data_IF_015699957039
#
_entry.id   IF_015699957039
#
_cell.length_a   1.000
_cell.length_b   1.000
_cell.length_c   1.000
_cell.angle_alpha   90.00
_cell.angle_beta   90.00
_cell.angle_gamma   90.00
#
_symmetry.space_group_name_H-M   'P 1'
#
loop_
_entity.id
_entity.type
_entity.pdbx_description
1 polymer ?
#
# COMPACT_ATOMS: atom_id res chain seq x y z
N UNK A 1 5.15 25.53 0.77
CA UNK A 1 3.84 24.75 0.23
C UNK A 1 2.96 25.54 -0.51
N UNK A 2 1.89 24.57 -1.72
CA UNK A 2 1.84 24.67 -2.43
C UNK A 2 0.13 24.18 -2.60
N UNK A 3 -1.25 24.83 -1.92
CA UNK A 3 -2.00 23.77 -1.75
C UNK A 3 -2.90 24.40 -3.12
N UNK A 4 -3.41 23.53 -3.72
CA UNK A 4 -4.60 23.42 -4.62
C UNK A 4 -5.94 23.00 -4.35
N UNK A 5 -6.98 23.50 -4.22
CA UNK A 5 -8.45 23.59 -3.54
C UNK A 5 -8.88 23.94 -4.85
N UNK A 6 -10.53 23.34 -4.79
CA UNK A 6 -11.30 23.38 -5.98
C UNK A 6 -11.96 22.07 -6.40
N UNK A 7 -13.21 21.73 -7.02
CA UNK A 7 -14.42 21.00 -7.00
C UNK A 7 -13.71 19.75 -8.15
N UNK A 8 -13.07 19.98 -9.13
CA UNK A 8 -12.99 18.81 -10.10
C UNK A 8 -11.36 18.12 -9.93
N UNK A 9 -10.93 18.37 -8.63
CA UNK A 9 -9.24 17.89 -8.35
C UNK A 9 -9.60 16.33 -8.49
N UNK A 10 -10.58 15.93 -8.29
CA UNK A 10 -10.39 14.03 -8.17
C UNK A 10 -9.73 13.62 -9.62
N UNK A 11 -9.87 13.71 -10.39
CA UNK A 11 -8.91 13.38 -11.87
C UNK A 11 -7.37 13.88 -11.33
N UNK A 12 -7.51 14.39 -11.01
CA UNK A 12 -5.77 15.61 -10.65
C UNK A 12 -5.16 14.18 -10.12
N UNK A 13 -5.79 13.70 -9.12
CA UNK A 13 -4.90 12.60 -8.05
C UNK A 13 -4.49 11.46 -9.25
N UNK A 14 -5.03 11.08 -9.99
CA UNK A 14 -4.81 9.73 -10.85
C UNK A 14 -4.94 8.61 -10.11
N UNK A 15 -4.68 7.09 -10.70
CA UNK A 15 -4.53 6.17 -10.02
C UNK A 15 -3.59 5.76 -8.69
N UNK A 16 -4.03 6.13 -7.53
CA UNK A 16 -3.20 6.02 -5.90
C UNK A 16 -2.07 7.72 -6.23
N UNK A 17 -2.52 8.35 -6.12
CA UNK A 17 -1.92 9.48 -6.51
C UNK A 17 -0.53 9.77 -7.49
N UNK A 18 -0.31 9.41 -8.22
CA UNK A 18 0.83 8.92 -9.41
C UNK A 18 0.31 10.41 -10.17
N UNK A 19 -0.42 10.63 -10.47
CA UNK A 19 -0.21 12.10 -11.09
C UNK A 19 -0.32 13.14 -10.51
N UNK A 20 -0.43 13.24 -8.91
CA UNK A 20 -0.16 14.06 -8.14
C UNK A 20 1.72 14.09 -7.66
N UNK A 21 2.36 13.05 -8.04
CA UNK A 21 3.63 13.12 -7.80
C UNK A 21 4.02 13.71 -8.84
N UNK A 22 3.89 13.18 -10.33
CA UNK A 22 4.49 13.73 -11.83
C UNK A 22 4.19 15.18 -11.34
N UNK A 23 3.19 16.04 -11.36
CA UNK A 23 2.97 17.30 -11.07
C UNK A 23 3.79 18.07 -10.00
N UNK A 24 4.14 17.01 -9.03
CA UNK A 24 4.87 17.94 -8.03
C UNK A 24 6.39 17.68 -8.45
N UNK A 25 6.97 17.06 -9.41
CA UNK A 25 8.18 16.74 -10.58
C UNK A 25 8.10 17.77 -11.00
N UNK A 26 7.12 18.54 -12.02
CA UNK A 26 7.28 18.68 -13.19
C UNK A 26 7.53 20.27 -12.43
N UNK A 27 6.57 20.73 -11.08
CA UNK A 27 6.29 21.96 -10.62
C UNK A 27 7.91 21.88 -10.11
N UNK A 28 8.16 21.53 -9.22
CA UNK A 28 9.79 21.69 -8.85
C UNK A 28 10.94 21.83 -10.35
N UNK A 29 10.82 20.89 -10.96
CA UNK A 29 11.49 21.46 -12.29
C UNK A 29 11.38 22.90 -12.79
N UNK A 30 10.14 23.29 -12.79
CA UNK A 30 9.89 24.80 -13.50
C UNK A 30 10.42 25.70 -12.23
N UNK A 31 10.06 25.43 -10.87
CA UNK A 31 10.36 26.54 -9.66
C UNK A 31 12.07 26.35 -9.57
N UNK A 32 12.84 25.53 -10.37
CA UNK A 32 14.28 25.31 -10.20
C UNK A 32 14.91 25.71 -11.53
N UNK A 33 14.48 26.01 -12.67
CA UNK A 33 14.78 25.97 -14.12
C UNK A 33 15.96 27.23 -14.14
N UNK A 34 15.64 28.73 -13.32
CA UNK A 34 16.24 29.41 -13.42
C UNK A 34 17.05 29.74 -11.74
N UNK A 35 18.14 29.36 -11.87
CA UNK A 35 19.33 29.51 -11.65
C UNK A 35 19.36 30.28 -10.31
N UNK A 36 17.72 30.31 -9.98
CA UNK A 36 18.29 30.99 -8.17
C UNK A 36 18.37 29.74 -7.16
N UNK A 37 17.22 30.52 -5.95
CA UNK A 37 17.91 30.03 -4.66
C UNK A 37 16.80 29.01 -5.17
N UNK A 38 17.78 27.25 -4.12
CA UNK A 38 16.38 25.98 -4.77
C UNK A 38 15.64 26.38 -3.91
N UNK A 39 13.87 26.35 -4.51
CA UNK A 39 12.86 25.86 -3.76
C UNK A 39 12.19 24.61 -3.71
N UNK A 40 11.75 24.59 -2.43
CA UNK A 40 10.96 23.45 -1.94
C UNK A 40 9.65 23.44 -2.28
N UNK A 41 9.11 22.89 -3.44
CA UNK A 41 8.12 22.53 -4.10
C UNK A 41 7.12 21.81 -3.65
N UNK A 42 5.78 21.62 -2.62
CA UNK A 42 5.48 20.56 -2.13
C UNK A 42 4.15 20.91 -2.33
N UNK A 43 3.47 19.93 -2.83
CA UNK A 43 1.69 19.71 -3.84
C UNK A 43 1.22 18.87 -2.47
N UNK A 44 0.33 19.59 -1.88
CA UNK A 44 -0.85 18.64 -1.02
C UNK A 44 -2.29 19.47 -1.93
N UNK A 45 -3.00 18.08 -1.77
CA UNK A 45 -4.42 18.32 -2.39
C UNK A 45 -5.37 17.73 -1.21
N UNK A 46 -5.96 18.36 -1.04
CA UNK A 46 -6.85 17.69 0.13
C UNK A 46 -6.46 17.08 1.11
N UNK A 47 -5.44 16.86 1.91
CA UNK A 47 -4.47 16.08 2.47
C UNK A 47 -4.71 14.82 2.24
N UNK A 48 -4.40 14.53 0.69
CA UNK A 48 -4.59 13.29 0.01
C UNK A 48 -3.52 12.19 0.49
N UNK A 49 -2.22 12.51 0.81
CA UNK A 49 -0.89 11.58 1.46
C UNK A 49 -1.08 11.36 2.92
N UNK A 50 -1.99 12.32 3.50
CA UNK A 50 -2.45 11.49 4.81
C UNK A 50 -3.75 10.89 5.13
N UNK A 51 -4.41 10.93 4.37
CA UNK A 51 -5.46 10.10 3.90
C UNK A 51 -5.36 8.78 3.20
N UNK A 52 -4.74 8.77 2.50
CA UNK A 52 -4.22 7.41 1.92
C UNK A 52 -3.09 6.76 2.30
N UNK A 53 -2.26 7.55 3.64
CA UNK A 53 -1.60 6.55 4.82
C UNK A 53 -2.52 5.98 5.65
N UNK A 54 -3.16 6.64 6.18
CA UNK A 54 -4.20 5.97 7.46
C UNK A 54 -5.76 5.09 6.55
N UNK A 55 -5.55 4.93 5.18
CA UNK A 55 -6.19 3.81 4.35
C UNK A 55 -5.28 2.88 4.17
N UNK A 56 -4.33 2.91 3.85
CA UNK A 56 -3.17 1.58 4.44
C UNK A 56 -2.90 1.55 5.41
N UNK A 57 -2.96 1.97 6.37
CA UNK A 57 -2.77 1.36 7.86
C UNK A 57 -3.84 0.86 8.48
N UNK A 58 -5.24 1.25 7.80
CA UNK A 58 -6.63 0.17 8.06
C UNK A 58 -6.53 -1.06 7.72
N UNK A 59 -5.92 -1.12 6.21
CA UNK A 59 -5.64 -2.20 5.28
C UNK A 59 -4.87 -3.29 6.01
N UNK A 60 -3.72 -2.78 6.20
CA UNK A 60 -2.66 -3.90 6.76
C UNK A 60 -3.57 -4.35 7.99
N UNK A 61 -3.98 -3.52 8.88
CA UNK A 61 -4.44 -4.65 10.00
C UNK A 61 -5.63 -5.20 9.93
N UNK A 62 -6.68 -5.15 9.24
CA UNK A 62 -8.17 -5.32 8.48
C UNK A 62 -7.46 -7.11 8.05
N UNK A 63 -5.73 -6.92 7.32
CA UNK A 63 -5.75 -8.26 6.54
C UNK A 63 -5.01 -8.84 7.26
N UNK A 64 -4.21 -8.28 8.42
CA UNK A 64 -3.74 -8.76 9.12
C UNK A 64 -4.47 -10.07 10.17
N UNK A 65 -5.66 -9.28 10.45
CA UNK A 65 -6.47 -10.03 11.42
C UNK A 65 -7.31 -10.86 11.06
N UNK A 66 -7.72 -10.76 9.34
CA UNK A 66 -7.86 -11.48 8.18
C UNK A 66 -7.30 -12.54 8.32
N UNK A 67 -5.75 -12.97 8.57
CA UNK A 67 -4.81 -13.80 7.70
C UNK A 67 -4.93 -14.57 8.83
N UNK A 68 -5.18 -13.62 10.35
CA UNK A 68 -4.65 -14.89 11.38
C UNK A 68 -6.49 -15.76 11.80
N UNK A 69 -7.49 -15.20 11.21
CA UNK A 69 -8.77 -16.18 11.73
C UNK A 69 -8.78 -17.07 10.23
N UNK A 70 -8.59 -16.54 9.52
CA UNK A 70 -8.39 -17.66 8.34
C UNK A 70 -7.83 -18.99 7.92
N UNK A 71 -6.12 -18.13 9.07
CA UNK A 71 -4.70 -18.97 9.29
C UNK A 71 -4.29 -18.88 7.38
N UNK A 72 -4.57 -18.33 6.47
CA UNK A 72 -3.96 -17.86 5.27
C UNK A 72 -3.16 -17.25 4.96
N UNK A 73 -2.17 -16.80 3.98
CA UNK A 73 -1.63 -15.77 3.30
C UNK A 73 -2.39 -15.22 2.63
N UNK A 74 -2.30 -13.33 3.04
CA UNK A 74 -3.56 -12.34 1.92
C UNK A 74 -2.05 -11.69 1.17
N UNK A 75 -2.44 -11.61 -0.50
CA UNK A 75 -1.32 -11.15 -0.94
C UNK A 75 -2.20 -9.95 -1.78
N UNK A 76 -1.59 -8.75 -1.32
CA UNK A 76 -2.64 -7.08 -1.77
C UNK A 76 -1.98 -7.10 -3.09
N UNK A 77 -2.32 -5.83 -3.43
CA UNK A 77 -2.18 -5.07 -4.77
C UNK A 77 -0.79 -5.16 -5.04
N UNK A 78 0.41 -4.62 -6.33
CA UNK A 78 1.61 -3.83 -6.13
C UNK A 78 1.15 -3.00 -5.80
N UNK A 79 2.66 -2.00 -5.21
CA UNK A 79 2.17 -0.93 -4.64
C UNK A 79 3.51 -0.41 -4.40
N UNK A 80 3.91 1.19 -4.12
CA UNK A 80 5.34 1.75 -4.63
C UNK A 80 6.44 1.41 -3.26
N UNK A 81 7.56 1.56 -2.95
CA UNK A 81 7.86 1.42 -1.15
C UNK A 81 7.37 1.99 -0.30
N UNK A 82 7.46 3.27 -0.84
CA UNK A 82 6.58 3.80 0.28
C UNK A 82 5.26 3.24 1.29
N UNK A 83 4.48 2.99 0.45
CA UNK A 83 3.07 2.40 0.45
C UNK A 83 3.54 0.93 1.19
N UNK A 84 4.25 0.39 0.46
CA UNK A 84 4.52 -1.43 1.28
C UNK A 84 5.52 -0.97 2.74
N UNK A 85 5.95 0.10 2.77
CA UNK A 85 6.64 0.21 4.05
C UNK A 85 5.50 0.52 5.50
N UNK A 86 4.59 1.16 4.91
CA UNK A 86 3.17 1.49 5.90
C UNK A 86 2.46 0.13 6.48
N UNK A 87 2.30 -0.25 4.98
CA UNK A 87 1.37 -1.88 5.27
C UNK A 87 2.41 -2.55 6.22
N UNK A 88 3.88 -2.77 6.11
CA UNK A 88 4.56 -3.51 7.12
C UNK A 88 4.52 -3.23 8.17
N UNK A 89 4.55 -1.82 8.69
CA UNK A 89 4.75 -0.91 10.10
C UNK A 89 3.27 -1.75 10.46
N UNK A 90 2.42 -1.55 10.30
CA UNK A 90 0.88 -1.87 9.87
C UNK A 90 0.46 -2.62 10.91
N UNK A 91 0.69 -4.69 9.86
CA UNK A 91 1.09 -5.72 10.27
C UNK A 91 1.76 -6.31 11.78
N UNK A 92 2.78 -5.55 11.94
CA UNK A 92 3.80 -5.30 12.78
C UNK A 92 2.74 -5.32 14.37
N UNK A 93 1.73 -4.39 14.24
CA UNK A 93 1.30 -4.07 15.55
C UNK A 93 0.25 -5.13 15.61
N UNK A 94 -0.16 -6.40 14.50
CA UNK A 94 -0.67 -7.13 14.76
C UNK A 94 0.24 -8.25 15.47
N UNK A 95 -0.38 -9.29 16.86
CA UNK A 95 0.25 -9.86 17.33
C UNK A 95 0.13 -10.99 16.62
N UNK A 96 0.86 -12.15 16.07
CA UNK A 96 1.00 -13.39 15.44
C UNK A 96 0.74 -13.24 14.03
N UNK A 97 0.80 -12.08 13.05
CA UNK A 97 0.90 -11.92 11.71
C UNK A 97 2.15 -11.06 11.50
N UNK A 98 3.01 -11.55 10.14
CA UNK A 98 4.17 -11.51 9.57
C UNK A 98 3.50 -11.12 7.97
N UNK A 99 4.69 -10.41 7.61
CA UNK A 99 4.57 -10.03 6.29
C UNK A 99 5.92 -10.01 5.59
N UNK A 100 6.04 -9.59 4.05
CA UNK A 100 7.33 -10.03 3.26
C UNK A 100 6.63 -9.37 2.31
N UNK A 101 7.53 -9.18 1.28
CA UNK A 101 7.07 -8.34 0.17
C UNK A 101 7.49 -9.74 -1.22
N UNK A 102 6.97 -9.56 -2.18
CA UNK A 102 7.42 -10.51 -3.45
C UNK A 102 6.70 -10.12 -4.43
N UNK A 103 7.41 -10.56 -5.34
CA UNK A 103 7.65 -9.64 -6.88
C UNK A 103 9.00 -8.91 -7.15
N UNK A 104 8.80 -8.49 -8.29
CA UNK A 104 9.77 -7.43 -8.95
C UNK A 104 9.16 -6.09 -9.68
N UNK A 105 10.11 -4.84 -9.07
CA UNK A 105 9.39 -3.75 -9.45
C UNK A 105 7.85 -3.46 -9.76
N UNK A 106 7.32 -3.00 -10.55
CA UNK A 106 5.94 -3.10 -10.58
C UNK A 106 4.78 -4.00 -10.04
N UNK A 107 5.74 -5.04 -10.25
CA UNK A 107 4.68 -6.32 -9.61
C UNK A 107 5.22 -6.66 -8.17
N UNK A 108 6.04 -5.97 -7.89
CA UNK A 108 6.31 -5.82 -6.15
C UNK A 108 5.24 -5.43 -5.64
N UNK A 109 4.58 -6.48 -3.92
CA UNK A 109 4.01 -6.37 -3.36
C UNK A 109 4.15 -6.69 -1.96
N UNK A 110 2.88 -6.70 -1.14
CA UNK A 110 2.63 -7.13 0.71
C UNK A 110 1.92 -8.48 0.10
N UNK A 111 3.22 -9.20 1.05
CA UNK A 111 1.76 -10.83 1.45
C UNK A 111 2.31 -10.55 2.56
N UNK A 112 0.48 -11.29 3.26
CA UNK A 112 0.69 -10.79 4.63
C UNK A 112 0.17 -12.49 4.79
N UNK A 113 0.38 -12.81 6.32
CA UNK A 113 0.36 -14.48 7.16
C UNK A 113 0.43 -14.48 8.32
N UNK A 114 -0.09 -15.73 8.74
CA UNK A 114 -0.13 -16.17 10.29
C UNK A 114 1.90 -16.38 10.22
N UNK A 115 2.09 -16.13 11.40
CA UNK A 115 3.10 -16.66 11.89
C UNK A 115 3.50 -17.92 12.12
N UNK A 116 2.75 -18.39 12.79
CA UNK A 116 2.53 -20.07 12.51
C UNK A 116 2.28 -20.98 11.21
N UNK A 117 2.46 -20.48 10.60
CA UNK A 117 2.15 -20.68 8.97
C UNK A 117 0.73 -21.31 8.81
N UNK A 118 0.44 -21.40 7.43
CA UNK A 118 -0.76 -21.47 6.75
C UNK A 118 -1.50 -23.25 7.49
N UNK A 119 -2.79 -22.89 8.14
CA UNK A 119 -3.65 -23.99 8.41
C UNK A 119 -3.84 -24.96 7.29
N UNK A 120 -2.98 -26.11 7.32
CA UNK A 120 -3.33 -26.82 6.26
C UNK A 120 -4.46 -27.30 6.71
N UNK A 121 -5.92 -27.30 5.38
CA UNK A 121 -7.01 -28.34 5.47
C UNK A 121 -6.83 -29.65 5.71
N UNK A 122 -7.87 -30.49 6.64
CA UNK A 122 -7.46 -31.66 5.97
C UNK A 122 -7.75 -32.04 4.84
N UNK A 123 -6.99 -32.72 4.76
CA UNK A 123 -6.59 -33.56 3.16
C UNK A 123 -8.00 -34.60 3.12
N UNK A 124 -8.94 -33.67 2.42
CA UNK A 124 -10.38 -34.78 1.79
C UNK A 124 -9.75 -36.44 1.27
N UNK A 125 -9.10 -36.77 1.49
CA UNK A 125 -8.57 -38.32 0.98
C UNK A 125 -8.79 -39.16 1.87
N UNK A 126 -10.17 -40.04 1.71
CA UNK A 126 -10.11 -41.08 2.24
C UNK A 126 -11.99 -41.39 2.00
N UNK A 127 -12.23 -41.52 1.14
CA UNK A 127 -13.78 -41.87 1.06
C UNK A 127 -13.74 -43.02 0.06
N UNK A 128 -13.22 -43.90 -0.15
CA UNK A 128 -12.78 -45.15 -1.50
C UNK A 128 -14.08 -46.04 -1.12
N UNK A 129 -15.17 -45.99 -2.24
CA UNK A 129 -16.04 -46.36 -1.80
C UNK A 129 -15.83 -48.45 -1.53
N UNK A 130 -15.65 -49.36 -1.15
CA UNK A 130 -16.23 -50.69 -1.35
C UNK A 130 -17.33 -50.71 -2.48
N UNK A 131 -16.04 -52.04 -3.11
CA UNK A 131 -17.05 -52.41 -4.02
C UNK A 131 -18.69 -53.13 -4.05
#
# INVERSE_FOLDING_TARGET
LLTLSGSDIGFVIGHRGETLDALQYLAGLVANHKGGPYYRVALDIGHYREKRRRTLESLGRKMAEKSLRTGRNVSLEPMNPYERRIIHTSVQTVEGAKSWSEGEDLRRHVVIGPVAGERRRPSRAGNRYPS
#
